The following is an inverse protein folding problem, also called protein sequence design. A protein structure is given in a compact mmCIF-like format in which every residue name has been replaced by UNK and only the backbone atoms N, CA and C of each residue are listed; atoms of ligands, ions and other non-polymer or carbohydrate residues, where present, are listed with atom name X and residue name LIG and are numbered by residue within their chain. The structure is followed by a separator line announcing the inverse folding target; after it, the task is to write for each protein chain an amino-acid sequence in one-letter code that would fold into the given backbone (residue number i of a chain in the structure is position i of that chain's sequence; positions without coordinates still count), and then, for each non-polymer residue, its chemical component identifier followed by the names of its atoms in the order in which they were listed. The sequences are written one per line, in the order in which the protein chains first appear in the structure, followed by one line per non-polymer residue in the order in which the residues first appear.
data_IF_079494337598
#
_entry.id   IF_079494337598
#
_cell.length_a   1.000
_cell.length_b   1.000
_cell.length_c   1.000
_cell.angle_alpha   90.00
_cell.angle_beta   90.00
_cell.angle_gamma   90.00
#
_symmetry.space_group_name_H-M   'P 1'
#
loop_
_entity.id
_entity.type
_entity.pdbx_description
1 polymer ?
#
# COMPACT_ATOMS: atom_id res chain seq x y z
N UNK A 1 -45.14 -1.74 40.08
CA UNK A 1 -45.17 -2.79 39.59
C UNK A 1 -43.75 -3.07 38.95
N UNK A 2 -42.93 -3.83 39.36
CA UNK A 2 -41.71 -4.11 38.38
C UNK A 2 -41.50 -4.39 36.72
N UNK A 3 -41.02 -3.71 36.01
CA UNK A 3 -40.55 -4.49 34.51
C UNK A 3 -39.13 -3.77 34.39
N UNK A 4 -38.22 -4.93 33.86
CA UNK A 4 -37.19 -5.34 33.56
C UNK A 4 -36.52 -4.57 32.49
N UNK A 5 -35.05 -4.02 33.20
CA UNK A 5 -34.13 -3.15 32.68
C UNK A 5 -33.11 -4.79 31.92
N UNK A 6 -33.27 -4.46 30.68
CA UNK A 6 -32.41 -5.67 30.16
C UNK A 6 -31.28 -4.38 29.11
N UNK A 7 -29.82 -4.78 29.12
CA UNK A 7 -28.72 -3.98 28.61
C UNK A 7 -29.00 -4.74 27.14
N UNK A 8 -28.81 -3.76 26.29
CA UNK A 8 -28.70 -3.72 24.89
C UNK A 8 -27.14 -4.49 24.59
N UNK A 9 -26.77 -5.60 24.09
CA UNK A 9 -25.62 -5.79 24.00
C UNK A 9 -25.34 -5.00 22.16
N UNK A 10 -23.91 -4.19 22.56
CA UNK A 10 -23.07 -4.03 21.04
C UNK A 10 -22.92 -5.36 20.78
N UNK A 11 -22.93 -5.03 19.01
CA UNK A 11 -22.30 -6.18 18.13
C UNK A 11 -21.14 -5.75 18.34
N UNK A 12 -19.99 -7.05 18.62
CA UNK A 12 -18.70 -6.72 18.28
C UNK A 12 -18.31 -6.86 17.04
N UNK A 13 -18.00 -5.82 16.30
CA UNK A 13 -17.30 -4.91 15.21
C UNK A 13 -15.91 -6.16 14.94
N UNK A 14 -15.56 -7.04 14.85
CA UNK A 14 -14.24 -7.60 14.83
C UNK A 14 -14.55 -8.77 13.55
N UNK A 15 -13.91 -9.09 12.63
CA UNK A 15 -13.81 -9.99 11.48
C UNK A 15 -13.50 -11.58 12.73
N UNK A 16 -14.74 -12.34 12.51
CA UNK A 16 -15.24 -13.77 13.34
C UNK A 16 -14.83 -14.38 12.55
N UNK A 17 -13.09 -14.23 12.02
CA UNK A 17 -12.29 -15.26 11.37
C UNK A 17 -10.78 -15.70 11.52
N UNK A 18 -10.74 -16.12 12.82
CA UNK A 18 -8.58 -16.51 12.92
C UNK A 18 -8.02 -17.33 12.55
N UNK A 19 -9.41 -18.54 11.36
CA UNK A 19 -8.18 -19.68 11.18
C UNK A 19 -7.64 -18.91 9.16
N UNK A 20 -7.75 -17.64 9.16
CA UNK A 20 -7.18 -17.16 7.77
C UNK A 20 -5.93 -16.98 8.36
N UNK A 21 -5.68 -16.71 9.90
CA UNK A 21 -4.34 -16.07 10.43
C UNK A 21 -3.06 -17.67 10.41
N UNK A 22 -4.26 -19.16 10.39
CA UNK A 22 -3.26 -20.59 10.82
C UNK A 22 -2.73 -20.51 9.36
N UNK A 23 -2.92 -20.22 8.13
CA UNK A 23 -2.16 -20.34 6.82
C UNK A 23 -0.42 -20.05 6.43
N UNK A 24 -0.40 -19.05 7.90
CA UNK A 24 1.09 -18.99 7.79
C UNK A 24 1.88 -19.32 8.72
N UNK A 25 1.37 -19.79 9.97
CA UNK A 25 2.40 -20.43 11.00
C UNK A 25 2.45 -21.59 10.90
N UNK A 26 2.22 -22.85 9.66
CA UNK A 26 2.22 -23.63 9.67
C UNK A 26 3.76 -24.29 9.20
N UNK A 27 4.76 -23.42 9.19
CA UNK A 27 6.59 -23.78 8.29
C UNK A 27 7.22 -23.08 9.50
N UNK A 28 7.16 -23.09 10.52
CA UNK A 28 8.14 -22.84 11.41
C UNK A 28 8.34 -23.60 12.64
N UNK A 29 8.29 -24.98 12.48
CA UNK A 29 8.19 -26.26 13.47
C UNK A 29 9.23 -27.59 13.15
N UNK A 30 10.33 -27.59 12.88
CA UNK A 30 11.53 -29.01 13.03
C UNK A 30 13.20 -27.78 13.87
N UNK A 31 13.09 -27.98 14.89
CA UNK A 31 14.06 -27.76 15.83
C UNK A 31 15.09 -28.87 16.25
N UNK A 32 16.18 -29.06 15.21
CA UNK A 32 17.95 -29.09 15.79
C UNK A 32 17.88 -30.59 16.60
N UNK A 33 18.57 -31.53 15.59
CA UNK A 33 19.70 -32.20 16.52
C UNK A 33 20.69 -33.04 15.48
N UNK A 34 21.67 -32.61 15.75
CA UNK A 34 22.96 -32.97 15.43
C UNK A 34 23.32 -33.93 14.09
N UNK A 35 24.88 -33.58 13.82
CA UNK A 35 25.89 -34.41 13.48
C UNK A 35 25.84 -33.92 11.60
N UNK A 36 27.10 -33.51 11.51
CA UNK A 36 27.53 -32.76 9.93
C UNK A 36 28.12 -34.16 9.43
N UNK A 37 28.15 -34.97 8.20
CA UNK A 37 28.95 -35.02 7.58
C UNK A 37 28.67 -34.83 6.17
N UNK A 38 29.68 -33.79 5.47
CA UNK A 38 29.33 -34.12 4.57
C UNK A 38 29.54 -34.77 3.56
N UNK A 39 28.03 -34.43 2.41
CA UNK A 39 28.42 -35.11 0.95
C UNK A 39 26.99 -34.19 -0.09
N UNK A 40 27.54 -34.23 -0.95
CA UNK A 40 26.91 -34.25 -2.11
C UNK A 40 25.46 -32.76 -2.13
N UNK A 41 25.50 -31.65 -2.49
CA UNK A 41 24.61 -30.54 -3.15
C UNK A 41 23.84 -31.74 -4.24
N UNK A 42 22.94 -32.41 -3.48
CA UNK A 42 21.22 -32.82 -4.09
C UNK A 42 20.76 -31.02 -4.33
N UNK A 43 20.75 -30.53 -4.95
CA UNK A 43 19.62 -29.19 -5.35
C UNK A 43 18.34 -30.08 -5.55
N UNK A 44 17.57 -30.41 -4.39
CA UNK A 44 16.16 -30.31 -3.91
C UNK A 44 15.47 -29.66 -5.20
N UNK A 45 15.66 -30.49 -6.33
CA UNK A 45 14.48 -29.74 -7.40
C UNK A 45 13.27 -29.83 -6.52
N UNK A 46 12.28 -28.65 -6.30
CA UNK A 46 11.05 -28.09 -5.72
C UNK A 46 10.46 -28.60 -6.54
N UNK A 47 9.34 -29.82 -6.36
CA UNK A 47 8.60 -30.59 -7.09
C UNK A 47 7.51 -29.30 -7.39
N UNK A 48 6.95 -29.30 -8.64
CA UNK A 48 6.06 -27.97 -9.25
C UNK A 48 4.98 -28.11 -8.72
N UNK A 49 4.75 -27.08 -7.58
CA UNK A 49 3.43 -27.23 -6.89
C UNK A 49 1.85 -27.47 -7.86
N UNK A 50 0.90 -28.38 -7.83
CA UNK A 50 0.44 -29.26 -8.70
C UNK A 50 -0.50 -27.81 -9.19
N UNK A 51 -0.41 -26.81 -10.36
CA UNK A 51 -0.95 -25.73 -10.80
C UNK A 51 -2.36 -25.71 -10.94
N UNK A 52 -2.39 -26.92 -11.37
CA UNK A 52 -3.87 -27.31 -11.73
C UNK A 52 -5.00 -26.86 -11.09
N UNK A 53 -4.80 -27.66 -9.85
CA UNK A 53 -5.98 -27.23 -8.58
C UNK A 53 -6.67 -25.88 -8.42
N UNK A 54 -6.30 -24.95 -8.46
CA UNK A 54 -5.99 -23.45 -8.27
C UNK A 54 -6.09 -22.56 -9.02
N UNK A 55 -5.56 -23.13 -10.36
CA UNK A 55 -5.44 -22.25 -11.46
C UNK A 55 -6.68 -22.49 -11.96
N UNK A 56 -7.12 -24.02 -12.03
CA UNK A 56 -8.53 -24.39 -12.62
C UNK A 56 -9.76 -23.87 -11.73
N UNK A 57 -9.68 -23.37 -10.59
CA UNK A 57 -10.71 -23.39 -9.41
C UNK A 57 -10.81 -21.16 -10.01
N UNK A 58 -9.54 -21.18 -10.45
CA UNK A 58 -9.64 -19.25 -10.53
C UNK A 58 -10.11 -19.02 -11.91
N UNK A 59 -9.47 -20.11 -12.91
CA UNK A 59 -10.06 -20.02 -14.32
C UNK A 59 -11.90 -19.84 -14.12
N UNK A 60 -12.07 -20.91 -13.46
CA UNK A 60 -13.57 -21.76 -13.09
C UNK A 60 -14.48 -20.44 -12.61
N UNK A 61 -14.11 -19.51 -11.67
CA UNK A 61 -14.88 -18.83 -10.66
C UNK A 61 -14.39 -17.55 -11.07
N UNK A 62 -13.22 -17.15 -11.80
CA UNK A 62 -12.60 -15.30 -11.78
C UNK A 62 -13.14 -15.37 -13.13
N UNK A 63 -13.86 -14.63 -13.71
CA UNK A 63 -14.07 -14.43 -15.47
C UNK A 63 -13.87 -12.95 -15.75
N UNK A 64 -13.94 -11.57 -15.32
CA UNK A 64 -13.64 -10.61 -14.98
C UNK A 64 -12.71 -10.36 -13.93
N UNK A 65 -11.54 -9.36 -14.35
CA UNK A 65 -10.97 -9.12 -13.58
C UNK A 65 -11.30 -7.48 -13.58
N UNK A 66 -11.55 -6.43 -12.92
CA UNK A 66 -11.51 -5.37 -12.85
C UNK A 66 -10.22 -4.44 -12.06
N UNK A 67 -9.37 -3.70 -12.68
CA UNK A 67 -8.24 -3.03 -11.60
C UNK A 67 -9.19 -1.62 -11.79
N UNK A 68 -9.19 -0.92 -10.31
CA UNK A 68 -9.29 0.86 -10.49
C UNK A 68 -7.57 1.10 -9.82
N UNK A 69 -7.05 1.74 -10.78
CA UNK A 69 -5.91 2.15 -10.45
C UNK A 69 -5.91 3.79 -9.66
N UNK A 70 -5.68 3.68 -7.92
CA UNK A 70 -5.64 4.94 -7.41
C UNK A 70 -4.77 5.62 -7.25
N UNK A 71 -4.38 7.03 -6.97
CA UNK A 71 -3.27 7.55 -7.20
C UNK A 71 -2.97 8.48 -5.62
N UNK A 72 -1.64 9.02 -5.14
CA UNK A 72 -0.83 9.67 -4.59
C UNK A 72 -1.70 8.98 -3.26
N UNK A 73 -1.91 8.35 -2.34
CA UNK A 73 -2.26 8.25 -1.13
C UNK A 73 -1.30 6.47 -0.75
N UNK A 74 0.14 7.01 0.64
CA UNK A 74 0.18 5.91 0.85
C UNK A 74 -0.75 5.45 1.92
N UNK A 75 -0.13 3.90 2.16
CA UNK A 75 -1.31 2.96 3.32
C UNK A 75 -1.31 3.84 4.31
N UNK A 76 -0.45 4.09 4.69
CA UNK A 76 -0.39 4.99 6.19
C UNK A 76 -1.36 6.21 6.40
N UNK A 77 -0.95 6.81 5.26
CA UNK A 77 -2.53 7.83 5.03
C UNK A 77 -3.75 7.63 5.63
N UNK A 78 -3.84 6.82 4.73
CA UNK A 78 -5.36 5.80 5.00
C UNK A 78 -6.01 4.79 5.87
N UNK A 79 -5.14 3.72 5.71
CA UNK A 79 -5.19 2.19 6.62
C UNK A 79 -4.36 2.15 7.45
N UNK A 80 -3.18 2.93 8.15
CA UNK A 80 -2.20 2.96 9.20
C UNK A 80 -2.81 2.21 10.67
N UNK A 81 -4.22 2.42 10.69
CA UNK A 81 -4.62 1.72 11.79
C UNK A 81 -6.04 0.61 11.52
N UNK A 82 -5.92 0.35 10.33
CA UNK A 82 -7.23 -0.58 10.24
C UNK A 82 -6.75 -1.84 10.80
N UNK A 83 -8.27 -2.61 11.01
CA UNK A 83 -8.15 -3.27 12.18
C UNK A 83 -7.23 -4.73 11.30
N UNK A 84 -6.63 -5.34 12.16
CA UNK A 84 -5.40 -6.51 12.02
C UNK A 84 -4.10 -6.28 11.28
N UNK A 85 -4.10 -4.57 10.38
CA UNK A 85 -2.80 -4.81 10.31
C UNK A 85 -1.52 -4.98 11.01
N UNK A 86 -0.66 -5.69 9.79
CA UNK A 86 0.60 -5.78 11.12
C UNK A 86 1.53 -4.99 11.68
N UNK A 87 1.78 -3.62 11.23
CA UNK A 87 1.93 -2.71 12.42
C UNK A 87 1.23 -1.52 12.40
N UNK A 88 0.24 -1.58 13.33
CA UNK A 88 -0.59 -0.06 13.32
C UNK A 88 0.12 0.97 13.22
N UNK A 89 -0.07 2.19 12.87
CA UNK A 89 0.39 3.40 13.14
C UNK A 89 0.43 3.76 14.84
N UNK A 90 -1.13 4.02 15.28
CA UNK A 90 -1.23 3.92 16.77
C UNK A 90 -0.31 3.36 17.87
N UNK A 91 0.52 1.96 17.46
CA UNK A 91 1.25 1.39 17.95
C UNK A 91 3.04 1.64 17.45
N UNK A 92 3.09 2.19 16.88
CA UNK A 92 4.06 2.99 16.24
C UNK A 92 4.89 3.69 17.71
N UNK A 93 6.54 3.04 17.44
CA UNK A 93 7.39 3.43 19.02
C UNK A 93 7.76 4.69 18.61
N UNK A 94 7.63 5.66 19.67
CA UNK A 94 8.06 7.28 19.56
C UNK A 94 9.21 7.23 18.36
N UNK A 95 9.88 6.66 18.77
CA UNK A 95 11.30 7.06 17.92
C UNK A 95 11.31 6.38 16.73
N UNK A 96 10.49 5.61 16.34
CA UNK A 96 10.67 5.38 14.92
C UNK A 96 9.67 6.28 14.11
N UNK A 97 8.69 7.04 14.56
CA UNK A 97 8.50 8.67 14.14
C UNK A 97 9.20 9.48 14.45
N UNK A 98 9.97 9.49 14.96
CA UNK A 98 10.97 10.99 14.66
C UNK A 98 11.30 11.31 13.25
N UNK A 99 11.29 12.47 12.88
CA UNK A 99 11.75 13.30 11.65
C UNK A 99 13.24 13.72 11.97
N UNK A 100 14.35 13.62 11.14
CA UNK A 100 15.24 14.67 10.67
C UNK A 100 15.61 15.42 9.76
N UNK A 101 16.39 16.69 10.18
CA UNK A 101 16.56 17.31 8.88
C UNK A 101 17.94 16.91 7.80
N UNK A 102 17.88 17.47 6.85
CA UNK A 102 19.11 17.18 6.28
C UNK A 102 20.77 16.84 6.16
N UNK A 103 21.06 17.56 7.37
CA UNK A 103 21.84 17.63 8.13
C UNK A 103 22.04 16.16 9.14
N UNK A 104 20.62 15.68 9.57
CA UNK A 104 20.70 14.49 10.53
C UNK A 104 20.40 14.79 11.63
N UNK A 105 20.09 16.72 12.13
CA UNK A 105 19.76 16.67 13.33
C UNK A 105 18.15 16.35 13.60
N UNK A 106 17.76 15.91 15.00
CA UNK A 106 15.95 15.93 15.22
C UNK A 106 15.79 17.19 14.89
N UNK A 107 14.32 16.94 14.61
CA UNK A 107 13.65 18.10 14.17
C UNK A 107 13.28 18.27 15.47
N UNK A 108 13.23 19.96 16.52
CA UNK A 108 12.26 20.01 17.42
C UNK A 108 10.74 19.83 17.31
N UNK A 109 10.39 20.50 16.08
CA UNK A 109 8.76 20.32 15.81
C UNK A 109 8.96 20.43 14.47
N UNK A 110 7.88 19.94 14.19
CA UNK A 110 7.57 19.61 12.48
C UNK A 110 7.70 21.35 11.84
N UNK A 111 8.38 21.47 10.25
CA UNK A 111 8.04 23.08 10.23
C UNK A 111 6.79 23.31 9.75
N UNK A 112 6.71 24.22 8.79
CA UNK A 112 5.07 24.49 8.57
C UNK A 112 4.60 23.44 7.59
N UNK A 113 3.44 23.93 7.10
CA UNK A 113 3.03 22.81 5.41
C UNK A 113 3.36 24.49 4.65
N UNK A 114 4.45 23.77 4.04
CA UNK A 114 4.58 25.15 2.75
C UNK A 114 3.57 25.90 2.06
N UNK A 115 3.43 26.65 1.89
CA UNK A 115 1.91 26.62 0.60
C UNK A 115 0.54 26.28 1.17
N UNK A 116 0.21 25.88 2.54
CA UNK A 116 -0.85 25.76 2.84
C UNK A 116 -1.25 24.16 2.69
N UNK A 117 -2.25 23.65 3.31
CA UNK A 117 -2.50 21.87 3.36
C UNK A 117 -3.70 22.29 2.60
N UNK A 118 -4.73 22.67 1.89
CA UNK A 118 -5.42 23.63 1.20
C UNK A 118 -5.45 24.62 0.73
N UNK A 119 -5.01 24.38 -0.72
CA UNK A 119 -4.21 25.72 -1.48
C UNK A 119 -4.94 26.68 -2.33
N UNK A 120 -6.33 25.50 -3.05
CA UNK A 120 -7.23 26.04 -3.41
C UNK A 120 -8.84 25.87 -2.52
N UNK A 121 -9.09 27.20 -2.27
CA UNK A 121 -10.96 26.76 -1.83
C UNK A 121 -11.63 26.24 -2.48
N UNK A 122 -12.33 25.60 -1.77
CA UNK A 122 -13.23 24.70 -2.08
C UNK A 122 -14.40 24.08 -1.06
N UNK A 123 -15.74 23.80 -1.82
CA UNK A 123 -16.63 23.70 -0.91
C UNK A 123 -16.89 22.35 -1.02
N UNK A 124 -17.62 21.44 0.43
CA UNK A 124 -17.18 19.89 0.27
C UNK A 124 -18.71 19.39 1.46
N UNK A 125 -19.13 19.04 1.12
CA UNK A 125 -20.39 19.18 2.28
C UNK A 125 -21.18 20.07 2.76
N UNK A 126 -21.21 21.43 2.08
CA UNK A 126 -21.38 22.62 2.62
C UNK A 126 -21.02 23.72 3.58
N UNK A 127 -19.31 23.02 3.87
CA UNK A 127 -18.21 23.68 4.41
C UNK A 127 -17.32 24.47 3.40
N UNK A 128 -16.52 25.29 3.47
CA UNK A 128 -15.69 25.86 2.47
C UNK A 128 -14.55 25.56 3.54
N UNK A 129 -13.78 25.41 2.57
CA UNK A 129 -11.96 24.63 2.97
C UNK A 129 -10.85 26.19 2.26
N UNK A 130 -10.20 26.72 3.07
CA UNK A 130 -9.13 26.98 2.66
C UNK A 130 -8.09 27.20 3.55
N UNK A 131 -7.06 26.49 3.79
CA UNK A 131 -6.18 26.18 4.54
C UNK A 131 -4.61 26.37 4.50
N UNK A 132 -4.16 27.75 4.64
CA UNK A 132 -3.27 28.25 4.66
C UNK A 132 -2.16 27.77 5.59
N UNK A 133 -1.00 27.99 5.34
CA UNK A 133 0.17 28.24 6.00
C UNK A 133 0.19 28.59 7.32
N UNK A 134 -0.45 29.73 7.43
CA UNK A 134 -0.32 29.84 8.89
C UNK A 134 -1.61 29.85 9.91
N UNK A 135 -2.65 28.58 9.32
CA UNK A 135 -3.73 28.10 10.22
C UNK A 135 -3.26 27.10 10.51
N UNK A 136 -2.24 26.21 10.03
CA UNK A 136 -1.82 24.86 11.12
C UNK A 136 -0.59 25.42 11.19
N UNK A 137 0.04 25.12 12.58
CA UNK A 137 1.12 25.87 13.82
C UNK A 137 1.74 24.63 15.01
N UNK A 138 2.52 24.24 15.39
CA UNK A 138 2.95 24.14 16.51
C UNK A 138 2.72 22.33 16.37
N UNK A 139 3.07 21.69 15.20
CA UNK A 139 3.13 20.22 14.64
C UNK A 139 4.11 19.44 15.27
N UNK A 140 3.91 18.62 16.24
CA UNK A 140 5.00 17.97 17.46
C UNK A 140 5.74 16.83 15.63
N UNK A 141 6.91 16.34 16.30
CA UNK A 141 7.78 15.80 15.57
C UNK A 141 6.96 14.07 15.05
N UNK A 142 6.15 13.70 14.55
CA UNK A 142 5.75 12.33 14.24
C UNK A 142 4.86 12.77 13.16
N UNK A 143 3.69 11.56 13.15
CA UNK A 143 2.50 11.72 12.56
C UNK A 143 1.69 12.45 13.11
N UNK A 144 0.47 13.36 12.28
CA UNK A 144 -0.45 13.81 13.46
C UNK A 144 -1.67 13.89 12.18
N UNK A 145 -2.73 13.74 13.02
CA UNK A 145 -4.22 13.63 12.12
C UNK A 145 -4.44 14.88 11.45
N UNK A 146 -4.81 15.08 10.12
CA UNK A 146 -4.98 15.85 8.94
C UNK A 146 -6.67 16.27 9.82
N UNK A 147 -6.92 17.55 10.07
CA UNK A 147 -7.67 18.25 10.86
C UNK A 147 -8.07 19.81 9.91
N UNK A 148 -9.31 19.62 10.11
CA UNK A 148 -9.32 21.55 9.69
C UNK A 148 -9.46 22.49 10.60
N UNK A 149 -9.38 24.22 10.65
CA UNK A 149 -9.28 25.02 11.34
C UNK A 149 -10.40 24.95 12.44
N UNK A 150 -11.48 24.35 12.77
CA UNK A 150 -11.66 24.08 13.89
C UNK A 150 -11.77 23.04 14.34
N UNK A 151 -10.68 22.45 13.60
CA UNK A 151 -9.88 21.23 14.82
C UNK A 151 -10.61 20.01 14.49
N UNK A 152 -11.62 19.25 13.50
CA UNK A 152 -12.61 18.70 13.04
C UNK A 152 -11.27 17.45 11.82
N UNK A 153 -11.85 16.76 11.94
CA UNK A 153 -11.14 15.62 10.64
C UNK A 153 -11.25 16.22 9.69
N UNK A 154 -10.52 16.32 8.74
CA UNK A 154 -10.33 16.85 7.48
C UNK A 154 -11.10 15.72 6.46
N UNK A 155 -12.39 16.03 5.76
CA UNK A 155 -12.92 14.70 5.14
C UNK A 155 -11.83 14.78 3.48
N UNK A 156 -11.62 13.28 3.63
CA UNK A 156 -10.87 12.80 2.34
C UNK A 156 -11.17 13.38 0.87
N UNK A 157 -12.78 13.62 0.82
CA UNK A 157 -13.02 14.42 -0.13
C UNK A 157 -12.60 15.83 -0.45
N UNK A 158 -11.82 16.74 0.28
CA UNK A 158 -11.33 17.70 0.56
C UNK A 158 -9.92 17.95 -0.25
N UNK A 159 -9.72 18.26 -1.57
CA UNK A 159 -8.37 18.18 -2.49
C UNK A 159 -7.43 18.76 -1.46
N UNK A 160 -6.68 18.25 -0.61
CA UNK A 160 -5.19 18.83 -0.15
C UNK A 160 -4.17 18.87 -1.17
N UNK A 161 -2.76 19.67 -1.11
CA UNK A 161 -1.99 19.90 -1.69
C UNK A 161 -1.05 18.62 -2.04
N UNK A 162 -0.72 18.43 -3.15
CA UNK A 162 -0.01 17.09 -3.93
C UNK A 162 1.30 17.13 -3.57
N UNK A 163 1.57 16.49 -2.90
CA UNK A 163 3.12 15.38 -2.03
C UNK A 163 4.04 15.29 -3.41
N UNK A 164 5.04 15.92 -3.35
CA UNK A 164 5.98 15.25 -4.52
C UNK A 164 6.69 13.49 -4.13
N UNK A 165 6.72 13.38 -5.18
CA UNK A 165 6.95 11.71 -5.57
C UNK A 165 7.81 11.40 -6.51
N UNK A 166 9.07 11.78 -6.06
CA UNK A 166 10.08 12.19 -6.73
C UNK A 166 10.88 10.88 -7.02
N UNK A 167 11.59 10.46 -7.77
CA UNK A 167 12.49 9.10 -7.82
C UNK A 167 13.43 9.31 -6.72
N UNK A 168 14.29 10.12 -6.43
CA UNK A 168 15.33 10.04 -5.88
C UNK A 168 15.01 10.40 -4.25
N UNK A 169 14.01 11.66 -4.35
CA UNK A 169 13.56 12.07 -3.41
C UNK A 169 12.76 11.03 -2.23
N UNK A 170 12.23 10.17 -3.22
CA UNK A 170 11.42 9.18 -2.35
C UNK A 170 12.77 8.07 -1.49
N UNK A 171 14.13 8.15 -2.15
CA UNK A 171 14.95 7.45 -1.41
C UNK A 171 15.93 7.95 -0.40
N UNK A 172 15.71 9.27 -0.69
CA UNK A 172 16.19 10.40 0.28
C UNK A 172 15.57 10.07 1.84
N UNK A 173 13.94 10.38 1.52
CA UNK A 173 12.89 10.25 2.63
C UNK A 173 13.31 8.86 3.31
N UNK A 174 13.00 7.93 2.57
CA UNK A 174 13.10 6.22 3.16
C UNK A 174 14.78 6.12 3.92
N UNK A 175 15.86 6.88 3.50
CA UNK A 175 17.19 7.05 4.16
C UNK A 175 17.56 5.73 4.30
N UNK A 176 17.89 4.71 3.23
CA UNK A 176 18.57 3.14 3.42
C UNK A 176 17.17 2.70 4.21
N UNK A 177 16.29 3.12 5.00
CA UNK A 177 15.08 2.12 5.62
C UNK A 177 14.86 2.77 6.96
N UNK A 178 15.96 3.54 7.36
CA UNK A 178 15.47 4.27 8.85
C UNK A 178 14.36 5.13 9.02
N UNK A 179 13.89 5.48 7.60
CA UNK A 179 12.32 6.04 7.31
C UNK A 179 11.88 7.51 7.87
N UNK A 180 13.74 8.36 8.41
CA UNK A 180 13.73 9.12 9.44
C UNK A 180 13.39 10.53 8.47
N UNK A 181 13.71 11.12 7.40
CA UNK A 181 13.95 11.89 6.15
C UNK A 181 12.81 12.59 5.79
N UNK A 182 11.53 12.21 5.72
CA UNK A 182 10.62 12.37 4.94
C UNK A 182 10.47 13.64 4.94
N UNK A 183 10.26 14.51 6.21
CA UNK A 183 9.90 15.89 6.26
C UNK A 183 11.14 16.72 5.81
N UNK A 184 12.39 16.34 5.82
CA UNK A 184 13.84 16.95 5.03
C UNK A 184 13.80 17.20 3.56
N UNK A 185 13.05 16.18 3.05
CA UNK A 185 13.20 15.72 1.88
C UNK A 185 11.20 15.74 1.00
N UNK A 186 10.82 16.38 1.29
CA UNK A 186 9.56 16.91 1.46
C UNK A 186 8.82 18.11 0.33
N UNK A 187 8.56 18.41 -0.71
CA UNK A 187 8.07 19.92 -0.85
C UNK A 187 7.18 20.58 -0.12
N UNK A 188 6.25 19.83 1.09
CA UNK A 188 4.87 20.42 1.58
C UNK A 188 5.00 20.69 2.93
N UNK A 189 6.27 20.43 3.45
CA UNK A 189 6.74 20.43 5.00
C UNK A 189 6.39 19.55 5.54
N UNK A 190 5.53 19.54 6.94
CA UNK A 190 5.10 18.71 7.37
C UNK A 190 4.11 17.65 7.03
N UNK A 191 3.15 18.42 5.99
CA UNK A 191 2.09 17.36 5.71
C UNK A 191 2.52 16.09 5.06
N UNK A 192 3.52 15.66 4.73
CA UNK A 192 3.81 14.03 4.41
C UNK A 192 3.88 13.82 5.46
N UNK A 193 3.56 13.88 7.00
CA UNK A 193 3.51 12.89 7.93
C UNK A 193 1.93 12.85 8.84
N UNK A 194 0.95 13.83 7.66
CA UNK A 194 -0.54 13.72 8.15
C UNK A 194 -1.01 12.25 7.30
N UNK A 195 -2.17 12.23 8.66
CA UNK A 195 -3.21 10.65 8.04
C UNK A 195 -4.21 11.16 8.19
N UNK A 196 -5.17 10.61 7.54
CA UNK A 196 -6.53 10.95 8.15
C UNK A 196 -7.12 9.50 9.02
N UNK A 197 -7.55 10.18 10.31
CA UNK A 197 -8.05 9.74 11.36
C UNK A 197 -9.46 9.19 11.30
N UNK A 198 -10.41 9.44 10.95
CA UNK A 198 -11.68 8.54 10.94
C UNK A 198 -12.09 8.18 9.04
N UNK A 199 -11.15 7.21 8.84
CA UNK A 199 -11.30 6.64 7.41
C UNK A 199 -12.12 5.77 7.71
N UNK A 200 -12.20 4.73 9.25
CA UNK A 200 -13.30 4.14 9.22
C UNK A 200 -14.62 4.21 9.12
N UNK A 201 -14.61 5.63 9.51
CA UNK A 201 -16.67 5.75 8.94
C UNK A 201 -16.44 6.61 8.10
N UNK A 202 -15.72 7.36 7.70
CA UNK A 202 -15.83 8.10 6.34
C UNK A 202 -15.55 7.50 5.03
N UNK A 203 -14.31 6.77 4.93
CA UNK A 203 -14.12 6.17 3.68
C UNK A 203 -14.88 5.12 3.55
N UNK A 204 -15.62 5.13 2.33
CA UNK A 204 -15.88 4.03 1.31
C UNK A 204 -15.33 2.69 1.16
N UNK A 205 -14.07 3.13 0.78
CA UNK A 205 -12.66 2.15 0.46
C UNK A 205 -12.66 1.25 1.79
N UNK A 206 -12.72 1.92 3.16
CA UNK A 206 -12.59 1.26 4.59
C UNK A 206 -13.28 0.09 4.70
N UNK A 207 -14.65 0.23 3.97
CA UNK A 207 -15.90 -0.45 4.34
C UNK A 207 -15.86 -1.83 3.39
N UNK A 208 -15.16 -1.22 2.55
CA UNK A 208 -14.84 -2.74 1.21
C UNK A 208 -13.79 -3.07 2.08
N UNK A 209 -12.71 -2.73 2.44
CA UNK A 209 -11.63 -3.82 2.73
C UNK A 209 -12.31 -4.53 4.26
N UNK A 210 -13.36 -4.41 4.93
CA UNK A 210 -13.83 -4.72 5.86
C UNK A 210 -14.13 -6.33 5.29
N UNK A 211 -14.83 -6.04 4.38
CA UNK A 211 -15.72 -7.34 3.87
C UNK A 211 -15.08 -7.66 2.72
N UNK A 212 -13.63 -7.50 2.45
CA UNK A 212 -12.83 -8.54 1.53
C UNK A 212 -11.31 -8.47 1.61
N UNK A 213 -10.38 -8.53 0.73
CA UNK A 213 -9.25 -8.66 1.27
C UNK A 213 -8.69 -7.18 1.31
N UNK A 214 -7.52 -6.85 2.29
CA UNK A 214 -6.50 -6.11 1.88
C UNK A 214 -5.62 -6.18 2.72
N UNK A 215 -4.18 -5.40 1.25
CA UNK A 215 -2.96 -6.58 1.21
C UNK A 215 -2.25 -5.38 2.00
N UNK A 216 -1.57 -5.28 3.33
CA UNK A 216 -0.74 -4.34 4.24
C UNK A 216 1.11 -4.22 3.83
N UNK A 217 0.92 -5.46 2.60
CA UNK A 217 2.76 -5.53 2.48
C UNK A 217 2.59 -5.28 1.28
N UNK A 218 2.01 -4.16 0.36
CA UNK A 218 2.39 -3.87 -1.18
C UNK A 218 2.50 -3.02 -1.30
N UNK A 219 3.92 -2.94 -2.05
CA UNK A 219 5.21 -2.21 -2.54
C UNK A 219 4.30 -1.56 -4.00
N UNK A 220 4.84 -0.25 -4.04
CA UNK A 220 5.24 0.23 -5.34
C UNK A 220 6.49 -0.69 -6.18
N UNK A 221 6.61 -0.81 -7.26
CA UNK A 221 7.05 -1.61 -8.00
C UNK A 221 8.60 -0.43 -8.98
N UNK A 222 8.36 0.47 -8.49
CA UNK A 222 9.59 1.20 -7.96
C UNK A 222 9.27 2.82 -7.91
N UNK A 223 10.65 3.51 -7.36
CA UNK A 223 10.76 4.68 -6.79
C UNK A 223 10.11 5.73 -7.38
N UNK A 224 9.38 6.71 -7.05
CA UNK A 224 9.17 7.94 -7.35
C UNK A 224 7.47 7.75 -7.63
N UNK A 225 7.06 8.20 -9.29
CA UNK A 225 5.79 9.00 -9.49
C UNK A 225 4.99 7.95 -10.17
N UNK A 226 3.84 8.36 -10.49
CA UNK A 226 2.28 7.80 -11.43
C UNK A 226 3.57 6.87 -12.79
N UNK A 227 4.17 7.77 -13.64
CA UNK A 227 4.04 7.57 -14.99
C UNK A 227 5.04 6.01 -15.08
N UNK A 228 6.18 6.23 -13.76
CA UNK A 228 6.76 4.64 -13.97
C UNK A 228 5.69 3.79 -13.69
N UNK A 229 5.58 3.59 -12.76
CA UNK A 229 4.64 2.72 -11.78
C UNK A 229 3.45 2.39 -12.74
N UNK A 230 2.69 3.20 -13.55
CA UNK A 230 1.96 2.95 -14.26
C UNK A 230 1.98 1.80 -15.55
N UNK A 231 3.58 1.64 -16.19
CA UNK A 231 4.25 0.86 -17.04
C UNK A 231 4.35 -0.95 -15.92
N UNK A 232 4.97 -0.50 -14.86
CA UNK A 232 5.55 -2.00 -14.23
C UNK A 232 3.78 -2.27 -13.51
N UNK A 233 2.71 -1.64 -13.60
CA UNK A 233 1.31 -2.27 -13.40
C UNK A 233 1.11 -2.72 -14.59
N UNK A 234 1.21 -2.85 -15.86
CA UNK A 234 0.91 -2.92 -16.68
C UNK A 234 1.80 -4.39 -17.89
N UNK A 235 3.17 -4.13 -17.88
CA UNK A 235 3.90 -4.54 -18.18
C UNK A 235 5.43 -5.33 -16.96
N UNK A 236 5.64 -4.96 -15.95
CA UNK A 236 6.05 -5.59 -14.80
C UNK A 236 8.02 -5.13 -15.44
N UNK A 237 7.43 -3.97 -16.30
CA UNK A 237 8.98 -3.38 -16.63
C UNK A 237 8.94 -2.32 -16.87
N UNK A 238 9.80 -1.47 -17.01
CA UNK A 238 9.87 -0.15 -17.51
C UNK A 238 10.01 -0.28 -19.19
N UNK A 239 9.79 0.06 -20.21
CA UNK A 239 9.67 0.46 -21.41
C UNK A 239 10.83 0.32 -21.96
N UNK A 240 11.87 -0.25 -22.47
CA UNK A 240 13.05 -0.35 -22.63
C UNK A 240 13.10 0.16 -24.32
N UNK A 241 13.99 1.62 -24.63
CA UNK A 241 13.34 2.24 -26.02
C UNK A 241 14.65 1.49 -26.58
N UNK A 242 15.70 0.50 -25.92
CA UNK A 242 16.66 0.63 -26.78
C UNK A 242 16.65 -1.02 -27.47
N UNK A 243 15.64 -2.05 -27.18
CA UNK A 243 15.38 -2.50 -28.22
C UNK A 243 14.88 -1.99 -29.70
N UNK A 244 15.96 -2.63 -30.72
CA UNK A 244 15.30 -2.14 -32.41
C UNK A 244 13.90 -2.47 -32.63
N UNK A 245 12.76 -1.97 -32.90
CA UNK A 245 11.89 -2.61 -33.60
C UNK A 245 12.29 -3.80 -34.58
N UNK A 246 12.53 -4.86 -33.87
CA UNK A 246 12.78 -5.91 -34.79
C UNK A 246 11.03 -6.25 -35.49
N UNK A 247 10.69 -6.38 -36.71
CA UNK A 247 9.17 -6.45 -37.24
C UNK A 247 9.59 -7.88 -36.90
N UNK A 248 7.79 -8.24 -36.18
CA UNK A 248 7.69 -9.62 -36.16
C UNK A 248 8.40 -10.56 -37.70
N UNK A 249 9.19 -11.81 -36.90
CA UNK A 249 9.42 -12.91 -38.15
C UNK A 249 7.97 -12.80 -38.59
N UNK A 250 7.52 -12.88 -39.37
CA UNK A 250 6.15 -13.38 -40.46
C UNK A 250 6.50 -15.20 -39.73
N UNK A 251 5.60 -15.41 -39.15
CA UNK A 251 5.43 -17.00 -38.51
C UNK A 251 5.21 -17.49 -39.54
N UNK A 252 6.33 -18.68 -40.24
CA UNK A 252 6.36 -19.89 -41.26
C UNK A 252 4.77 -20.73 -40.58
N UNK A 253 3.93 -20.32 -41.39
CA UNK A 253 2.68 -21.57 -41.42
C UNK A 253 3.15 -22.47 -41.54
N UNK A 254 4.11 -23.36 -41.32
CA UNK A 254 4.22 -25.02 -41.37
C UNK A 254 2.40 -25.52 -41.51
N UNK A 255 1.88 -25.39 -42.33
CA UNK A 255 0.39 -26.25 -42.22
C UNK A 255 0.40 -27.03 -43.92
N UNK A 256 0.38 -27.63 -43.95
CA UNK A 256 -0.37 -29.06 -44.89
C UNK A 256 0.95 -29.41 -46.51
N UNK A 257 0.39 -30.86 -46.71
CA UNK A 257 0.41 -31.67 -47.85
C UNK A 257 1.64 -33.19 -46.98
N UNK A 258 1.23 -34.11 -47.26
CA UNK A 258 0.27 -34.82 -47.93
C UNK A 258 0.00 -36.15 -47.21
N UNK A 259 -0.80 -36.97 -48.07
CA UNK A 259 -1.22 -37.89 -47.39
C UNK A 259 -1.03 -38.70 -47.78
N UNK A 260 -1.07 -40.54 -47.88
CA UNK A 260 0.08 -41.83 -48.46
C UNK A 260 -0.72 -41.59 -50.01
N UNK A 261 0.10 -42.27 -50.80
CA UNK A 261 -0.65 -43.19 -51.99
C UNK A 261 -0.62 -44.38 -51.62
N UNK A 262 -2.30 -45.07 -52.12
CA UNK A 262 -2.29 -46.48 -51.80
C UNK A 262 -1.24 -47.36 -52.90
N UNK A 263 -0.72 -48.56 -52.63
CA UNK A 263 -0.48 -49.43 -53.33
C UNK A 263 -0.72 -51.09 -52.89
N UNK A 264 -1.68 -51.53 -53.29
CA UNK A 264 -2.36 -53.42 -52.90
C UNK A 264 -3.49 -53.24 -53.62
#
# INVERSE_FOLDING_TARGET
MSEHDTPETVPETAPQDPSRRRLFEGLAAIGAATVLPAVASEAADAAPAARGSLDDKLRHHVKNVVVIYLENRSFNNLYGNFPGVRYPLSKAPAEACVQLDRDGARLKSLPKIWGGMVQRGQTVGGKYYLIEEDKIQNLPNGPFPLKDTDGEPLPEGVITRDLWHLFYQNQMQINGGRNDQFVAWADSGALVMGYYNETAKNLNQWKIAQQYTLCDNFFMAAFGGSYLNHQFLISAARRNTSTPRTPPRPKRSRCWRMAPRATG
#
